data_IF_777688840992
#
_entry.id   IF_777688840992
#
_cell.length_a   1.000
_cell.length_b   1.000
_cell.length_c   1.000
_cell.angle_alpha   90.00
_cell.angle_beta   90.00
_cell.angle_gamma   90.00
#
_symmetry.space_group_name_H-M   'P 1'
#
loop_
_entity.id
_entity.type
_entity.pdbx_description
1 polymer ?
#
# COMPACT_ATOMS: atom_id res chain seq x y z
N UNK A 1 -0.57 -11.44 -7.80
CA UNK A 1 0.33 -11.46 -7.36
C UNK A 1 0.93 -11.56 -5.85
N UNK A 2 1.47 -12.06 -5.28
CA UNK A 2 2.05 -12.18 -3.64
C UNK A 2 2.09 -10.37 -3.31
N UNK A 3 1.17 -10.24 -2.71
CA UNK A 3 0.71 -9.14 -2.13
C UNK A 3 2.23 -9.17 -0.62
N UNK A 4 3.54 -8.59 -1.09
CA UNK A 4 4.48 -8.75 0.24
C UNK A 4 4.19 -7.40 1.10
N UNK A 5 3.89 -7.43 2.33
CA UNK A 5 4.35 -6.13 3.27
C UNK A 5 4.97 -6.88 4.41
N UNK A 6 5.51 -5.74 4.59
CA UNK A 6 5.70 -6.32 6.19
C UNK A 6 5.08 -4.66 7.29
N UNK A 7 5.49 -5.14 8.73
CA UNK A 7 5.06 -4.18 9.54
C UNK A 7 5.57 -4.64 10.74
N UNK A 8 6.27 -3.07 10.80
CA UNK A 8 6.98 -2.13 11.71
C UNK A 8 6.31 -1.42 12.90
N UNK A 9 6.64 -2.48 14.37
CA UNK A 9 6.14 -1.85 15.28
C UNK A 9 7.15 -1.04 16.35
N UNK A 10 6.77 0.23 16.98
CA UNK A 10 7.28 0.86 17.62
C UNK A 10 6.71 1.50 19.10
N UNK A 11 6.99 1.12 19.64
CA UNK A 11 5.79 1.29 20.90
C UNK A 11 4.28 0.78 20.53
N UNK A 12 3.48 1.93 21.30
CA UNK A 12 2.23 1.87 20.89
C UNK A 12 1.66 1.97 19.51
N UNK A 13 2.62 2.15 18.21
CA UNK A 13 2.31 2.22 17.05
C UNK A 13 2.87 1.46 16.09
N UNK A 14 2.28 1.15 15.25
CA UNK A 14 2.24 0.19 13.89
C UNK A 14 2.43 0.80 12.81
N UNK A 15 3.47 0.57 12.03
CA UNK A 15 3.39 0.69 10.10
C UNK A 15 3.16 -0.13 9.35
N UNK A 16 2.61 -0.03 8.22
CA UNK A 16 2.53 -1.25 7.04
C UNK A 16 3.61 -0.84 5.98
N UNK A 17 4.20 -1.55 5.61
CA UNK A 17 5.37 -0.87 4.17
C UNK A 17 4.40 -2.03 3.23
N UNK A 18 4.39 -1.81 2.14
CA UNK A 18 4.50 -2.34 0.59
C UNK A 18 4.58 -1.81 -0.19
N UNK A 19 4.83 -2.81 -1.55
CA UNK A 19 5.37 -2.18 -2.43
C UNK A 19 3.95 -2.27 -3.64
N UNK A 20 3.77 -1.43 -4.14
CA UNK A 20 3.08 -1.10 -5.04
C UNK A 20 2.77 -0.70 -6.37
N UNK A 21 2.35 -0.36 -7.76
CA UNK A 21 2.59 0.06 -9.00
C UNK A 21 1.19 1.00 -8.84
N UNK A 22 1.37 2.38 -8.39
CA UNK A 22 0.10 3.26 -8.17
C UNK A 22 -0.97 3.48 -9.18
N UNK A 23 0.03 3.17 -10.55
CA UNK A 23 -0.55 3.69 -11.86
C UNK A 23 -1.25 2.59 -12.92
N UNK A 24 -0.98 1.30 -12.29
CA UNK A 24 -1.56 -0.02 -12.58
C UNK A 24 -2.69 -0.28 -11.80
N UNK A 25 -3.59 -0.03 -12.32
CA UNK A 25 -4.90 0.05 -11.89
C UNK A 25 -5.58 -1.52 -12.07
N UNK A 26 -6.79 -1.60 -11.06
CA UNK A 26 -7.70 -2.89 -11.79
C UNK A 26 -8.48 -2.97 -13.02
N UNK A 27 -8.63 -1.97 -13.37
CA UNK A 27 -9.67 -2.02 -14.77
C UNK A 27 -8.32 -2.39 -15.54
N UNK A 28 -7.03 -1.59 -16.05
CA UNK A 28 -6.16 -2.25 -16.49
C UNK A 28 -5.93 -3.55 -16.81
N UNK A 29 -5.39 -4.14 -15.69
CA UNK A 29 -5.31 -5.74 -15.26
C UNK A 29 -6.51 -6.82 -15.54
N UNK A 30 -7.81 -6.14 -15.43
CA UNK A 30 -8.67 -6.54 -15.74
C UNK A 30 -9.51 -6.76 -17.76
N UNK A 31 -8.80 -5.54 -18.32
CA UNK A 31 -9.00 -5.50 -19.57
C UNK A 31 -7.92 -6.15 -20.38
N UNK A 32 -8.25 -7.02 -21.21
CA UNK A 32 -7.30 -8.26 -22.29
C UNK A 32 -6.73 -7.38 -23.33
N UNK A 33 -7.42 -6.21 -23.51
CA UNK A 33 -6.88 -5.36 -24.58
C UNK A 33 -6.42 -4.21 -24.05
N UNK A 34 -6.28 -4.00 -23.00
CA UNK A 34 -5.06 -3.02 -22.57
C UNK A 34 -3.59 -3.13 -22.67
N UNK A 35 -2.88 -2.29 -23.55
CA UNK A 35 -1.49 -2.49 -23.56
C UNK A 35 -0.83 -1.14 -22.58
N UNK A 36 -0.16 -2.28 -21.52
CA UNK A 36 0.91 -1.59 -20.47
C UNK A 36 1.71 -0.16 -21.07
N UNK A 37 1.97 0.89 -20.14
CA UNK A 37 3.31 1.65 -21.15
C UNK A 37 3.75 1.81 -19.29
N UNK A 38 4.87 2.36 -19.63
CA UNK A 38 6.46 2.91 -19.07
C UNK A 38 5.86 3.51 -17.62
N UNK A 39 4.35 4.16 -16.84
CA UNK A 39 3.92 4.53 -15.89
C UNK A 39 3.49 3.56 -15.28
N UNK A 40 3.34 2.42 -15.88
CA UNK A 40 1.95 0.88 -15.19
C UNK A 40 3.21 0.22 -14.56
N UNK A 41 4.31 0.23 -14.78
CA UNK A 41 5.52 -0.34 -14.51
C UNK A 41 6.32 0.37 -13.37
N UNK A 42 6.21 1.42 -13.04
CA UNK A 42 6.37 2.44 -11.73
C UNK A 42 6.03 1.90 -10.90
N UNK A 43 6.73 1.43 -9.92
CA UNK A 43 6.75 0.70 -8.38
C UNK A 43 6.97 1.82 -7.27
N UNK A 44 6.18 1.80 -6.29
CA UNK A 44 6.59 2.50 -5.18
C UNK A 44 6.59 1.76 -3.91
N UNK A 45 7.24 1.83 -3.35
CA UNK A 45 6.79 1.54 -1.43
C UNK A 45 6.08 2.75 -0.99
N UNK A 46 4.82 2.31 -0.43
CA UNK A 46 4.24 2.67 0.46
C UNK A 46 4.18 2.70 2.00
N UNK A 47 4.52 3.43 2.39
CA UNK A 47 3.95 3.23 4.10
C UNK A 47 2.81 4.10 4.70
N UNK A 48 1.86 3.18 5.24
CA UNK A 48 0.87 4.07 6.04
C UNK A 48 0.97 3.52 7.82
N UNK A 49 0.87 4.41 8.77
CA UNK A 49 0.50 4.15 9.78
C UNK A 49 -0.80 3.10 9.94
N UNK A 50 -0.76 2.11 11.04
CA UNK A 50 -2.15 1.44 11.34
C UNK A 50 -2.59 1.72 12.53
N UNK A 51 -4.24 1.12 12.70
CA UNK A 51 -5.42 1.61 13.26
C UNK A 51 -6.09 0.28 13.46
N UNK A 52 -5.96 0.23 15.10
CA UNK A 52 -6.85 -0.62 15.62
C UNK A 52 -8.50 -0.54 15.45
N UNK A 53 -9.32 -0.98 15.13
CA UNK A 53 -10.83 -0.57 14.76
C UNK A 53 -11.48 -1.86 15.07
N UNK A 54 -12.05 -2.37 16.15
CA UNK A 54 -12.88 -3.24 16.07
C UNK A 54 -12.50 -4.72 16.53
N UNK A 55 -11.24 -4.20 17.51
CA UNK A 55 -10.22 -6.03 16.84
C UNK A 55 -9.75 -5.94 15.97
N UNK A 56 -9.49 -5.36 15.03
CA UNK A 56 -9.04 -5.66 13.75
C UNK A 56 -8.09 -4.39 13.35
N UNK A 57 -7.01 -4.82 13.07
CA UNK A 57 -5.61 -4.02 11.97
C UNK A 57 -6.12 -3.17 10.84
N UNK A 58 -6.86 -1.89 10.67
CA UNK A 58 -6.82 -1.37 9.36
C UNK A 58 -5.83 -0.16 9.30
N UNK A 59 -6.00 -0.02 7.78
CA UNK A 59 -4.92 1.31 7.23
C UNK A 59 -6.10 2.13 6.16
N UNK A 60 -5.82 3.28 6.47
CA UNK A 60 -6.22 3.82 5.36
C UNK A 60 -5.12 4.63 4.38
N UNK A 61 -4.96 4.19 3.17
CA UNK A 61 -4.01 4.25 2.54
C UNK A 61 -3.61 5.59 2.15
N UNK A 62 -4.39 6.71 2.07
CA UNK A 62 -4.42 7.72 2.03
C UNK A 62 -4.60 8.87 3.26
N UNK A 63 -4.54 8.69 3.94
CA UNK A 63 -4.04 8.93 5.32
C UNK A 63 -3.13 9.54 5.79
N UNK A 64 -3.14 11.37 5.98
CA UNK A 64 -1.48 11.32 6.28
C UNK A 64 -1.03 11.21 7.79
N UNK A 65 0.00 11.00 8.23
CA UNK A 65 0.63 10.66 8.91
C UNK A 65 2.03 11.27 9.16
N UNK A 66 2.69 11.21 10.21
CA UNK A 66 4.25 11.51 10.82
C UNK A 66 4.79 10.42 11.56
N UNK A 67 6.06 10.09 10.59
CA UNK A 67 7.22 8.83 11.27
C UNK A 67 7.46 9.37 12.60
N UNK A 68 6.58 8.54 14.05
CA UNK A 68 7.59 9.23 15.22
C UNK A 68 9.33 8.30 14.67
N UNK A 69 9.66 9.38 15.27
CA UNK A 69 11.73 9.36 15.57
C UNK A 69 11.28 8.68 16.73
#
# INVERSE_FOLDING_TARGET
>A
MASHADVVSKGDIAYIFYFTHPYFTNEHRLDKSYIANAEDGRACIQAVQLEVKDGRLVCNRNQQFEMRR
#
